data_IF_484301958527
#
_entry.id   IF_484301958527
#
_cell.length_a   1.000
_cell.length_b   1.000
_cell.length_c   1.000
_cell.angle_alpha   90.00
_cell.angle_beta   90.00
_cell.angle_gamma   90.00
#
_symmetry.space_group_name_H-M   'P 1'
#
loop_
_entity.id
_entity.type
_entity.pdbx_description
1 polymer ?
#
# COMPACT_ATOMS: atom_id res chain seq x y z
N UNK A 1 27.95 26.85 46.92
CA UNK A 1 26.81 26.11 46.94
C UNK A 1 26.39 25.68 45.35
N UNK A 2 26.90 24.17 45.32
CA UNK A 2 26.53 23.91 43.62
C UNK A 2 25.98 22.47 43.85
N UNK A 3 25.01 22.78 43.26
CA UNK A 3 23.95 21.63 43.53
C UNK A 3 23.53 20.94 42.04
N UNK A 4 23.76 19.45 41.94
CA UNK A 4 23.32 18.56 41.33
C UNK A 4 22.17 19.10 39.96
N UNK A 5 22.69 19.36 39.33
CA UNK A 5 21.73 19.26 38.10
C UNK A 5 22.11 18.07 37.56
N UNK A 6 22.95 17.50 37.80
CA UNK A 6 23.51 16.00 36.82
C UNK A 6 22.08 14.83 37.91
N UNK A 7 21.51 15.16 38.69
CA UNK A 7 20.33 13.98 39.43
C UNK A 7 19.37 14.56 38.35
N UNK A 8 18.76 15.69 37.93
CA UNK A 8 17.60 15.85 37.25
C UNK A 8 17.21 15.67 35.72
N UNK A 9 18.83 14.96 35.20
CA UNK A 9 18.50 14.42 33.71
C UNK A 9 18.83 12.81 33.91
N UNK A 10 18.69 12.29 34.96
CA UNK A 10 18.91 11.26 34.87
C UNK A 10 17.43 10.36 35.39
N UNK A 11 16.37 11.67 35.41
CA UNK A 11 15.06 11.14 35.88
C UNK A 11 14.49 11.48 34.83
N UNK A 12 14.48 12.14 33.64
CA UNK A 12 14.18 12.70 32.51
C UNK A 12 13.84 11.29 31.70
N UNK A 13 14.81 10.62 31.50
CA UNK A 13 15.11 9.72 30.82
C UNK A 13 14.16 8.27 30.85
N UNK A 14 13.98 7.89 31.93
CA UNK A 14 13.32 7.04 32.46
C UNK A 14 11.69 6.94 31.95
N UNK A 15 11.19 8.26 31.56
CA UNK A 15 9.76 8.53 31.26
C UNK A 15 9.51 8.29 29.80
N UNK A 16 10.71 7.92 28.95
CA UNK A 16 10.67 7.77 27.35
C UNK A 16 10.20 6.09 26.57
N UNK A 17 9.92 5.61 27.83
CA UNK A 17 9.73 4.21 27.13
C UNK A 17 8.88 3.47 27.29
N UNK A 18 7.46 4.28 27.49
CA UNK A 18 6.36 3.61 27.25
C UNK A 18 6.07 3.51 25.67
N UNK A 19 6.35 2.34 25.44
CA UNK A 19 6.11 2.05 23.93
C UNK A 19 4.68 1.76 24.07
N UNK A 20 4.02 2.17 23.10
CA UNK A 20 2.38 2.13 22.92
C UNK A 20 2.50 0.59 21.92
N UNK A 21 2.80 -0.51 23.06
CA UNK A 21 2.51 -1.71 22.21
C UNK A 21 0.89 -1.87 22.07
N UNK A 22 0.23 -1.54 20.88
CA UNK A 22 -0.94 -1.60 20.24
C UNK A 22 -1.48 -3.18 20.90
N UNK A 23 -2.55 -3.02 21.70
CA UNK A 23 -3.10 -4.15 22.46
C UNK A 23 -3.22 -5.20 21.39
N UNK A 24 -2.56 -6.34 20.98
CA UNK A 24 -3.09 -7.48 20.14
C UNK A 24 -4.55 -7.97 20.77
N UNK A 25 -5.54 -7.46 20.05
CA UNK A 25 -6.76 -8.13 20.03
C UNK A 25 -6.74 -9.32 19.84
N UNK A 26 -6.89 -10.17 21.00
CA UNK A 26 -7.10 -11.20 20.89
C UNK A 26 -8.74 -11.70 21.08
N UNK A 27 -9.16 -12.18 20.04
CA UNK A 27 -10.85 -12.44 19.98
C UNK A 27 -10.84 -13.97 20.68
N UNK A 28 -11.12 -13.92 22.09
CA UNK A 28 -11.23 -14.76 22.95
C UNK A 28 -11.94 -16.00 22.59
N UNK A 29 -12.92 -15.84 21.97
CA UNK A 29 -13.94 -17.21 21.53
C UNK A 29 -13.93 -17.23 20.16
N UNK A 30 -13.45 -17.29 19.33
CA UNK A 30 -12.78 -17.65 17.94
C UNK A 30 -12.47 -18.87 17.68
N UNK A 31 -13.42 -20.28 17.35
CA UNK A 31 -12.58 -21.53 17.61
C UNK A 31 -11.72 -22.07 16.25
N UNK A 32 -11.88 -21.21 15.70
CA UNK A 32 -11.40 -21.03 14.24
C UNK A 32 -10.25 -20.04 13.76
N UNK A 33 -9.55 -20.34 13.82
CA UNK A 33 -8.17 -19.24 13.66
C UNK A 33 -7.99 -19.61 11.83
N UNK A 34 -7.74 -18.13 11.87
CA UNK A 34 -7.54 -17.95 9.76
C UNK A 34 -6.39 -18.66 9.68
N UNK A 35 -5.76 -18.71 8.69
CA UNK A 35 -4.73 -19.31 7.66
C UNK A 35 -4.12 -18.16 7.10
N UNK A 36 -3.38 -17.39 7.98
CA UNK A 36 -2.41 -16.43 6.60
C UNK A 36 -2.30 -16.90 5.31
N UNK A 37 -3.30 -16.12 4.23
CA UNK A 37 -2.60 -16.98 2.81
C UNK A 37 -1.66 -16.72 1.91
N UNK A 38 -0.53 -16.34 2.89
CA UNK A 38 0.70 -16.52 2.13
C UNK A 38 1.02 -17.99 2.79
N UNK A 39 1.01 -18.73 3.80
CA UNK A 39 1.16 -20.74 4.18
C UNK A 39 0.10 -21.41 3.29
N UNK A 40 -0.87 -20.73 2.47
CA UNK A 40 -1.67 -21.47 1.41
C UNK A 40 -0.74 -21.88 0.29
N UNK A 41 -0.17 -23.07 0.09
CA UNK A 41 0.22 -23.44 -1.30
C UNK A 41 -0.72 -24.13 -2.41
N UNK A 42 -0.68 -23.81 -3.33
CA UNK A 42 -1.45 -24.44 -4.92
C UNK A 42 -0.49 -25.09 -5.58
N UNK A 43 -0.38 -26.79 -5.77
CA UNK A 43 0.39 -27.40 -6.30
C UNK A 43 -0.44 -28.54 -7.12
N UNK A 44 -1.43 -27.71 -7.56
CA UNK A 44 -2.85 -28.32 -8.89
C UNK A 44 -2.54 -28.12 -10.08
N UNK A 45 -2.66 -29.00 -11.03
CA UNK A 45 -2.64 -28.50 -12.26
C UNK A 45 -4.06 -27.05 -12.94
N UNK A 46 -5.00 -27.12 -12.26
CA UNK A 46 -5.93 -26.04 -12.31
C UNK A 46 -5.24 -24.23 -11.86
N UNK A 47 -5.40 -24.98 -10.29
CA UNK A 47 -5.01 -23.03 -9.71
C UNK A 47 -3.39 -22.86 -10.66
N UNK A 48 -2.20 -23.64 -10.49
CA UNK A 48 -1.36 -22.75 -10.23
C UNK A 48 -1.02 -22.68 -11.63
N UNK A 49 -1.22 -22.45 -12.52
CA UNK A 49 -1.26 -22.01 -14.20
C UNK A 49 -2.08 -20.73 -13.90
N UNK A 50 -2.84 -20.85 -13.44
CA UNK A 50 -4.60 -19.45 -13.38
C UNK A 50 -3.64 -18.55 -12.75
N UNK A 51 -2.61 -19.02 -11.11
CA UNK A 51 -1.81 -17.95 -10.48
C UNK A 51 -0.67 -17.16 -11.08
N UNK A 52 -0.16 -18.57 -12.09
CA UNK A 52 1.30 -17.59 -12.89
C UNK A 52 0.50 -17.27 -13.94
N UNK A 53 -0.63 -17.31 -14.82
CA UNK A 53 -0.87 -16.12 -15.79
C UNK A 53 -1.24 -15.12 -15.42
N UNK A 54 -2.15 -15.34 -13.96
CA UNK A 54 -2.27 -13.56 -13.07
C UNK A 54 -1.20 -12.83 -12.93
N UNK A 55 -0.20 -13.29 -12.33
CA UNK A 55 1.01 -12.90 -11.78
C UNK A 55 1.86 -12.16 -13.41
N UNK A 56 1.86 -13.14 -14.38
CA UNK A 56 2.78 -12.73 -15.13
C UNK A 56 2.01 -11.95 -16.50
N UNK A 57 1.01 -11.88 -16.61
CA UNK A 57 0.04 -11.41 -17.33
C UNK A 57 -1.01 -10.43 -17.25
N UNK A 58 -1.67 -10.66 -16.10
CA UNK A 58 -3.19 -9.93 -16.02
C UNK A 58 -3.05 -9.28 -15.10
N UNK A 59 -1.88 -8.74 -14.29
CA UNK A 59 -1.32 -7.54 -13.06
C UNK A 59 -0.71 -6.93 -13.98
N UNK A 60 0.12 -7.07 -15.11
CA UNK A 60 1.03 -6.45 -15.99
C UNK A 60 -0.19 -5.72 -17.15
N UNK A 61 -1.21 -6.47 -17.65
CA UNK A 61 -2.06 -5.89 -18.51
C UNK A 61 -2.96 -4.74 -18.25
N UNK A 62 -3.25 -4.86 -16.67
CA UNK A 62 -4.02 -4.15 -15.75
C UNK A 62 -3.38 -2.92 -15.65
N UNK A 63 -2.15 -3.33 -15.06
CA UNK A 63 -1.41 -1.61 -14.91
C UNK A 63 -1.47 -0.57 -16.73
N UNK A 64 -0.77 -1.65 -17.51
CA UNK A 64 -1.11 -0.77 -18.62
C UNK A 64 -2.12 0.02 -19.29
N UNK A 65 -2.99 -0.85 -18.82
CA UNK A 65 -4.36 -0.64 -19.06
C UNK A 65 -4.98 1.21 -18.34
N UNK A 66 -4.31 0.68 -16.59
CA UNK A 66 -4.30 2.34 -16.35
C UNK A 66 -3.37 3.46 -16.71
N UNK A 67 -2.46 3.08 -17.42
CA UNK A 67 -1.34 4.17 -18.14
C UNK A 67 -1.99 4.35 -19.41
N UNK A 68 -2.19 3.77 -20.05
CA UNK A 68 -3.05 4.11 -21.50
C UNK A 68 -4.26 4.70 -21.31
N UNK A 69 -4.98 4.99 -20.29
CA UNK A 69 -5.86 5.45 -19.82
C UNK A 69 -6.08 6.59 -19.07
N UNK A 70 -4.65 6.95 -18.85
CA UNK A 70 -4.29 7.86 -17.76
C UNK A 70 -4.91 8.21 -16.31
N UNK A 71 -4.96 7.16 -15.97
CA UNK A 71 -5.33 6.82 -14.51
C UNK A 71 -4.51 6.91 -13.15
N UNK A 72 -2.98 7.17 -13.95
CA UNK A 72 -1.90 7.73 -12.83
C UNK A 72 -1.48 9.08 -13.02
N UNK A 73 -1.84 9.40 -14.65
CA UNK A 73 -2.01 10.77 -15.28
C UNK A 73 -2.87 11.76 -14.52
N UNK A 74 -3.99 11.35 -13.94
CA UNK A 74 -4.45 11.73 -13.11
C UNK A 74 -4.06 12.49 -11.51
N UNK A 75 -3.46 11.08 -11.29
CA UNK A 75 -3.01 11.57 -9.85
C UNK A 75 -1.69 12.49 -9.87
N UNK A 76 -0.66 12.13 -10.90
CA UNK A 76 0.12 13.48 -11.39
C UNK A 76 -0.01 14.60 -11.17
N UNK A 77 -1.54 14.34 -11.92
CA UNK A 77 -2.01 16.52 -12.37
C UNK A 77 -2.68 17.07 -10.96
N UNK A 78 -3.19 15.99 -9.77
CA UNK A 78 -4.30 16.57 -9.11
C UNK A 78 -2.30 16.65 -8.10
N UNK A 79 -1.93 15.76 -7.97
CA UNK A 79 -0.62 16.16 -7.56
C UNK A 79 0.95 17.04 -7.51
N UNK A 80 0.41 18.06 -8.58
CA UNK A 80 1.47 18.85 -9.60
C UNK A 80 2.07 18.76 -9.74
N UNK A 81 2.39 16.89 -9.91
CA UNK A 81 3.86 16.13 -10.70
C UNK A 81 3.71 16.56 -12.18
N UNK A 82 2.38 16.83 -13.14
CA UNK A 82 2.51 17.08 -14.44
C UNK A 82 1.10 17.78 -14.75
N UNK A 83 1.35 18.88 -15.71
CA UNK A 83 0.34 19.86 -15.91
C UNK A 83 -0.41 18.88 -17.28
N UNK A 84 -2.17 18.89 -17.15
CA UNK A 84 -3.01 18.40 -17.66
C UNK A 84 -4.51 18.89 -17.07
N UNK A 85 -5.58 17.97 -17.67
CA UNK A 85 -6.94 17.82 -17.39
C UNK A 85 -6.73 16.74 -17.14
N UNK A 86 -7.94 16.75 -16.07
CA UNK A 86 -8.39 15.13 -15.57
C UNK A 86 -9.08 14.41 -17.25
N UNK A 87 -8.68 12.74 -16.75
CA UNK A 87 -8.95 11.85 -17.76
C UNK A 87 -9.90 10.88 -17.81
N UNK A 88 -11.00 10.79 -17.82
CA UNK A 88 -12.02 9.67 -18.19
C UNK A 88 -13.63 10.62 -17.34
N UNK A 89 -14.33 9.79 -17.77
CA UNK A 89 -16.17 10.41 -17.63
C UNK A 89 -16.64 10.09 -15.71
N UNK A 90 -15.50 9.25 -15.23
CA UNK A 90 -16.23 9.11 -14.05
C UNK A 90 -15.26 9.15 -12.88
N UNK A 91 -16.05 9.72 -12.05
CA UNK A 91 -15.25 10.04 -10.25
C UNK A 91 -14.53 9.33 -9.81
N UNK A 92 -15.00 7.97 -9.80
CA UNK A 92 -14.69 6.94 -9.45
C UNK A 92 -13.46 5.66 -10.15
N UNK A 93 -12.95 6.10 -11.08
CA UNK A 93 -11.85 6.02 -12.45
C UNK A 93 -10.52 5.81 -10.82
N UNK A 94 -10.57 6.71 -9.83
CA UNK A 94 -9.54 6.62 -9.17
C UNK A 94 -9.47 5.29 -8.17
N UNK A 95 -10.45 4.34 -8.12
CA UNK A 95 -10.48 2.93 -7.83
C UNK A 95 -9.77 1.73 -8.55
N UNK A 96 -9.45 2.37 -9.66
CA UNK A 96 -8.50 1.28 -10.77
C UNK A 96 -7.37 1.01 -10.05
N UNK A 97 -6.30 2.17 -9.89
CA UNK A 97 -5.25 1.85 -9.80
C UNK A 97 -5.58 1.39 -8.23
N UNK A 98 -6.05 1.26 -7.51
CA UNK A 98 -6.44 1.03 -5.46
C UNK A 98 -6.08 -0.58 -6.09
N UNK A 99 -7.33 -0.67 -6.73
CA UNK A 99 -8.09 -2.74 -7.08
C UNK A 99 -6.01 -3.40 -7.47
N UNK A 100 -6.16 -2.58 -8.32
CA UNK A 100 -4.70 -3.19 -9.21
C UNK A 100 -3.77 -3.23 -7.89
N UNK A 101 -3.40 -2.29 -7.52
CA UNK A 101 -1.62 -2.21 -6.46
C UNK A 101 -2.66 -3.07 -5.01
N UNK A 102 -3.56 -3.16 -4.85
CA UNK A 102 -4.16 -4.21 -3.78
C UNK A 102 -3.66 -5.99 -4.72
N UNK A 103 -4.48 -6.13 -5.90
CA UNK A 103 -3.98 -7.58 -6.58
C UNK A 103 -2.39 -7.77 -6.37
N UNK A 104 -1.96 -6.77 -6.72
CA UNK A 104 -0.40 -6.73 -7.10
C UNK A 104 0.56 -6.97 -6.10
N UNK A 105 0.20 -6.84 -4.74
CA UNK A 105 0.51 -6.83 -3.33
C UNK A 105 0.51 -7.60 -2.55
N UNK A 106 -0.82 -8.72 -3.41
CA UNK A 106 -1.19 -10.11 -3.11
C UNK A 106 -0.07 -10.70 -3.49
N UNK A 107 0.39 -10.47 -4.67
CA UNK A 107 1.27 -11.40 -6.12
C UNK A 107 2.02 -11.64 -5.12
N UNK A 108 3.17 -10.10 -4.62
CA UNK A 108 4.23 -10.14 -3.99
C UNK A 108 4.18 -10.49 -2.73
N UNK A 109 3.18 -10.99 -1.91
CA UNK A 109 2.89 -11.49 -0.89
C UNK A 109 3.58 -13.06 -1.13
N UNK A 110 3.02 -13.86 -2.16
CA UNK A 110 3.51 -14.80 -2.10
C UNK A 110 4.67 -15.35 -3.14
N UNK A 111 4.81 -14.76 -3.90
CA UNK A 111 6.07 -14.83 -4.47
C UNK A 111 6.30 -13.47 -4.98
N UNK A 112 7.92 -12.83 -4.33
CA UNK A 112 8.68 -11.62 -4.50
C UNK A 112 8.94 -11.85 -6.01
N UNK A 113 8.65 -10.43 -6.68
CA UNK A 113 9.27 -10.01 -7.76
C UNK A 113 9.80 -8.30 -8.16
N UNK A 114 11.18 -8.43 -7.75
CA UNK A 114 11.95 -7.20 -7.79
C UNK A 114 11.09 -5.59 -8.76
N UNK A 115 11.28 -6.14 -9.94
CA UNK A 115 10.75 -5.45 -11.20
C UNK A 115 9.16 -4.44 -10.48
N UNK A 116 8.34 -5.54 -10.43
CA UNK A 116 6.70 -5.58 -10.06
C UNK A 116 6.57 -4.32 -8.73
N UNK A 117 7.83 -4.32 -7.54
CA UNK A 117 8.57 -4.35 -6.54
C UNK A 117 8.70 -2.78 -6.66
N UNK A 118 8.98 -2.55 -7.11
CA UNK A 118 10.05 -1.31 -7.77
C UNK A 118 8.75 -0.30 -8.45
N UNK A 119 7.89 -0.96 -9.38
CA UNK A 119 7.27 -0.35 -10.26
C UNK A 119 5.90 -0.03 -9.50
N UNK A 120 5.18 -0.77 -8.32
CA UNK A 120 4.63 -0.26 -7.26
C UNK A 120 4.95 0.93 -6.46
N UNK A 121 6.11 1.15 -6.16
CA UNK A 121 6.61 2.43 -5.02
C UNK A 121 6.63 3.42 -6.18
N UNK A 122 7.05 2.98 -7.00
CA UNK A 122 7.13 4.06 -8.14
C UNK A 122 5.21 4.82 -8.52
N UNK A 123 5.09 3.91 -8.91
CA UNK A 123 3.49 4.43 -8.70
C UNK A 123 2.41 4.88 -7.26
N UNK A 124 2.95 4.35 -5.99
CA UNK A 124 2.42 4.57 -4.75
C UNK A 124 2.86 6.42 -4.61
N UNK A 125 4.20 6.85 -5.08
CA UNK A 125 4.88 8.06 -5.42
C UNK A 125 3.91 8.69 -5.47
N UNK A 126 3.24 8.40 -6.95
CA UNK A 126 3.09 9.75 -7.90
C UNK A 126 1.65 9.84 -6.39
N UNK A 127 0.84 8.27 -6.08
CA UNK A 127 -0.77 8.68 -6.20
C UNK A 127 0.01 9.04 -4.51
N UNK A 128 0.60 8.96 -3.68
CA UNK A 128 0.84 10.34 -2.46
C UNK A 128 1.45 11.43 -2.89
N UNK A 129 1.68 11.72 -3.34
CA UNK A 129 1.82 12.88 -4.30
C UNK A 129 0.54 13.62 -4.24
N UNK A 130 -0.63 12.86 -4.58
CA UNK A 130 -2.54 13.57 -4.97
C UNK A 130 -2.83 13.81 -3.77
N UNK A 131 -2.22 13.40 -2.11
CA UNK A 131 -2.91 13.50 -1.06
C UNK A 131 -3.03 14.93 -0.35
N UNK A 132 -3.84 15.66 -0.46
CA UNK A 132 -4.26 16.77 0.21
C UNK A 132 -3.37 16.70 2.00
N UNK A 133 -3.39 17.99 2.66
CA UNK A 133 -2.74 18.08 3.60
C UNK A 133 -3.56 17.95 4.85
N UNK A 134 -5.13 17.69 4.36
CA UNK A 134 -5.86 16.82 5.43
C UNK A 134 -6.04 15.76 5.28
N UNK A 135 -5.62 15.07 4.81
CA UNK A 135 -5.47 13.35 4.19
C UNK A 135 -6.30 13.09 3.11
N UNK A 136 -7.19 13.91 2.64
CA UNK A 136 -8.28 13.67 1.36
C UNK A 136 -7.40 13.08 -0.29
N UNK A 137 -8.09 12.43 -0.63
CA UNK A 137 -7.34 12.02 -1.79
C UNK A 137 -8.62 11.28 -2.42
N UNK A 138 -8.53 12.15 -4.13
CA UNK A 138 -8.68 12.64 -4.91
C UNK A 138 -8.50 12.94 -6.44
N UNK A 139 -8.75 12.32 -7.67
CA UNK A 139 -8.00 13.16 -8.84
C UNK A 139 -9.34 13.97 -9.20
N UNK A 140 -10.90 13.62 -8.99
CA UNK A 140 -12.04 14.29 -9.60
C UNK A 140 -12.07 15.51 -8.52
N UNK A 141 -12.07 16.78 -9.17
CA UNK A 141 -12.16 17.66 -8.55
C UNK A 141 -12.68 18.83 -9.32
#
# INVERSE_FOLDING_TARGET
MKLKITQLVSSLVLLGAVSCSAPTYQQPDAPIQEVPFTQVQFNDPFWSPRIEINRTVSIPSAFHQCEINGRFDNFAIAGGLMKGEHKGDFSFDDTDPYKIIEGASYSLAVQYDEKLDHYLDSVISIIAAAQEPDGYLTTCV
#
